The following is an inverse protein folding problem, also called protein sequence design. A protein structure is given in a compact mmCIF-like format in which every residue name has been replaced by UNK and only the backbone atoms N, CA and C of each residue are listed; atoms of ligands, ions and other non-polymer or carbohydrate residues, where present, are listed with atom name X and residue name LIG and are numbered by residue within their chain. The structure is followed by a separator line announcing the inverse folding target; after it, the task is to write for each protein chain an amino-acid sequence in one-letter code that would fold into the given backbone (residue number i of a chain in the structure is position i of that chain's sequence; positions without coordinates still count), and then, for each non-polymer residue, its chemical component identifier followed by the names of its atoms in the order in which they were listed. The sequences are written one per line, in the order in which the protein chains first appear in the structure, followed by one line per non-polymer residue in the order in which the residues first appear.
data_IF_755878825011
#
_entry.id   IF_755878825011
#
_cell.length_a   1.000
_cell.length_b   1.000
_cell.length_c   1.000
_cell.angle_alpha   90.00
_cell.angle_beta   90.00
_cell.angle_gamma   90.00
#
_symmetry.space_group_name_H-M   'P 1'
#
loop_
_entity.id
_entity.type
_entity.pdbx_description
1 polymer ?
#
# COMPACT_ATOMS: atom_id res chain seq x y z
N UNK A 1 50.94 -36.18 -19.81
CA UNK A 1 50.20 -35.49 -17.94
C UNK A 1 49.50 -34.24 -18.70
N UNK A 2 48.53 -34.24 -18.57
CA UNK A 2 47.59 -33.26 -18.57
C UNK A 2 46.33 -33.17 -18.39
N UNK A 3 46.32 -32.36 -16.95
CA UNK A 3 44.70 -31.93 -16.13
C UNK A 3 43.78 -31.29 -16.74
N UNK A 4 42.66 -31.86 -16.78
CA UNK A 4 41.47 -31.23 -16.70
C UNK A 4 41.18 -30.64 -15.85
N UNK A 5 40.61 -28.88 -16.51
CA UNK A 5 40.65 -28.18 -15.08
C UNK A 5 38.81 -27.99 -15.34
N UNK A 6 37.99 -28.46 -14.54
CA UNK A 6 36.86 -28.12 -14.02
C UNK A 6 36.31 -26.92 -13.40
N UNK A 7 35.82 -26.33 -14.37
CA UNK A 7 34.92 -25.18 -14.12
C UNK A 7 33.93 -25.56 -13.39
N UNK A 8 33.72 -25.24 -11.98
CA UNK A 8 32.49 -24.95 -11.43
C UNK A 8 31.48 -24.02 -11.71
N UNK A 9 30.61 -24.29 -12.16
CA UNK A 9 29.23 -23.09 -12.14
C UNK A 9 28.75 -23.21 -10.59
N UNK A 10 29.05 -21.51 -10.82
CA UNK A 10 28.32 -20.92 -9.36
C UNK A 10 26.65 -20.60 -9.60
N UNK A 11 26.38 -21.82 -9.05
CA UNK A 11 24.72 -21.47 -8.92
C UNK A 11 24.33 -19.91 -8.25
N UNK A 12 24.12 -19.28 -9.00
CA UNK A 12 23.17 -17.69 -8.46
C UNK A 12 22.11 -17.87 -7.72
N UNK A 13 21.88 -18.59 -6.86
CA UNK A 13 20.77 -18.48 -5.82
C UNK A 13 20.21 -17.00 -5.99
N UNK A 14 19.10 -16.62 -6.95
CA UNK A 14 18.52 -15.73 -6.67
C UNK A 14 17.59 -15.37 -5.34
N UNK A 15 17.55 -14.44 -4.34
CA UNK A 15 16.73 -14.23 -3.09
C UNK A 15 15.43 -14.35 -3.58
N UNK A 16 14.87 -15.51 -3.22
CA UNK A 16 12.94 -15.25 -3.21
C UNK A 16 12.49 -14.17 -2.12
N UNK A 17 12.18 -12.96 -2.80
CA UNK A 17 11.61 -11.99 -1.72
C UNK A 17 10.92 -12.70 -0.87
N UNK A 18 10.84 -12.44 0.22
CA UNK A 18 9.73 -13.13 1.49
C UNK A 18 8.66 -12.75 1.61
N UNK A 19 7.33 -12.85 1.33
CA UNK A 19 6.25 -12.20 1.46
C UNK A 19 6.26 -12.07 2.65
N UNK A 20 6.36 -10.36 3.45
CA UNK A 20 6.28 -9.40 4.51
C UNK A 20 5.34 -10.26 5.47
N UNK A 21 5.46 -10.69 6.31
CA UNK A 21 3.94 -10.74 7.13
C UNK A 21 3.54 -9.95 7.69
N UNK A 22 2.01 -10.44 7.94
CA UNK A 22 0.80 -9.00 8.87
C UNK A 22 1.21 -8.20 9.58
N UNK A 23 2.43 -8.44 10.46
CA UNK A 23 3.20 -7.29 11.51
C UNK A 23 4.03 -6.28 10.92
N UNK A 24 4.12 -6.32 10.13
CA UNK A 24 5.14 -5.41 8.93
C UNK A 24 4.19 -4.30 8.29
N UNK A 25 3.08 -4.78 7.94
CA UNK A 25 1.93 -3.68 7.25
C UNK A 25 1.19 -3.09 8.73
N UNK A 26 1.05 -3.86 9.99
CA UNK A 26 0.20 -2.93 10.88
C UNK A 26 1.15 -2.12 11.74
N UNK A 27 2.13 -2.53 11.56
CA UNK A 27 3.16 -1.52 12.29
C UNK A 27 3.58 -0.36 11.49
N UNK A 28 3.49 -0.31 10.57
CA UNK A 28 3.58 1.30 9.36
C UNK A 28 2.38 1.85 9.50
N UNK A 29 1.54 1.16 10.06
CA UNK A 29 0.02 1.70 10.61
C UNK A 29 -0.48 2.27 11.48
N UNK A 30 0.89 2.37 12.65
CA UNK A 30 1.03 3.10 14.15
C UNK A 30 1.80 4.91 13.33
N UNK A 31 0.63 5.45 13.89
CA UNK A 31 1.71 6.98 13.71
C UNK A 31 2.20 6.99 15.54
N UNK A 32 3.35 7.29 15.85
CA UNK A 32 4.09 7.57 17.21
C UNK A 32 3.09 8.72 17.63
N UNK A 33 2.29 9.01 19.08
CA UNK A 33 2.21 10.25 19.71
C UNK A 33 2.93 11.10 19.02
N UNK A 34 2.37 12.05 18.34
CA UNK A 34 3.18 13.93 18.32
C UNK A 34 3.31 13.98 20.11
N UNK A 35 4.66 14.39 20.06
CA UNK A 35 4.52 15.16 21.59
C UNK A 35 4.03 16.34 21.54
N UNK A 36 3.51 16.90 22.68
CA UNK A 36 2.87 18.18 22.66
C UNK A 36 3.98 19.59 22.37
N UNK A 37 3.10 20.42 21.77
CA UNK A 37 4.30 20.91 20.56
C UNK A 37 4.85 22.08 21.26
N UNK A 38 4.43 22.59 23.11
CA UNK A 38 5.27 23.54 23.59
C UNK A 38 6.23 23.33 24.44
N UNK A 39 7.07 22.34 24.47
CA UNK A 39 8.35 21.91 24.86
C UNK A 39 9.73 21.72 23.88
N UNK A 40 9.41 21.69 22.33
CA UNK A 40 10.08 21.71 21.38
C UNK A 40 11.20 23.45 20.94
N UNK A 41 10.51 24.20 21.82
CA UNK A 41 11.01 25.84 21.55
C UNK A 41 12.33 25.93 22.27
N UNK A 42 13.11 24.76 23.19
CA UNK A 42 14.19 25.30 23.57
C UNK A 42 15.26 24.72 22.86
N UNK A 43 15.88 24.31 22.33
CA UNK A 43 16.90 24.11 21.56
C UNK A 43 16.97 23.97 20.40
N UNK A 44 16.38 25.03 19.94
CA UNK A 44 16.17 25.26 18.56
C UNK A 44 18.09 26.18 18.19
N UNK A 45 18.96 25.75 17.62
CA UNK A 45 20.39 25.99 17.41
C UNK A 45 19.98 27.71 16.41
N UNK A 46 20.39 28.72 17.66
CA UNK A 46 19.94 30.15 17.04
C UNK A 46 20.76 29.49 15.41
N UNK A 47 19.92 30.19 14.58
CA UNK A 47 20.64 30.72 13.24
C UNK A 47 22.14 30.62 12.83
N UNK A 48 22.61 29.10 12.32
CA UNK A 48 23.72 28.73 11.71
C UNK A 48 23.58 29.51 10.38
N UNK A 49 23.75 30.72 10.23
CA UNK A 49 24.15 31.03 8.47
C UNK A 49 24.82 29.76 7.70
N UNK A 50 24.40 29.39 6.89
CA UNK A 50 24.36 28.22 6.10
C UNK A 50 25.60 28.86 4.94
N UNK A 51 26.87 29.02 5.68
CA UNK A 51 27.64 29.32 4.41
C UNK A 51 27.52 28.41 3.92
N UNK A 52 27.43 28.79 1.94
CA UNK A 52 27.52 27.88 1.02
C UNK A 52 29.06 27.33 1.10
N UNK A 53 29.16 26.48 1.70
CA UNK A 53 30.40 25.71 1.41
C UNK A 53 30.01 25.30 0.03
N UNK A 54 30.94 25.57 -1.00
CA UNK A 54 30.89 24.71 -1.67
C UNK A 54 30.96 23.14 -2.23
N UNK A 55 30.02 22.70 -1.34
CA UNK A 55 29.66 21.23 -1.46
C UNK A 55 30.24 20.99 -2.67
N UNK A 56 32.00 20.17 -2.87
CA UNK A 56 32.12 19.86 -4.01
C UNK A 56 31.34 18.41 -4.05
N UNK A 57 30.23 18.61 -5.10
CA UNK A 57 30.04 17.13 -5.28
C UNK A 57 30.76 15.96 -5.97
N UNK A 58 30.64 15.08 -5.68
CA UNK A 58 31.68 13.90 -6.07
C UNK A 58 30.95 13.76 -7.92
N UNK A 59 31.71 13.44 -8.67
CA UNK A 59 31.41 13.57 -10.15
C UNK A 59 30.28 12.67 -10.57
N UNK A 60 30.08 11.42 -9.28
CA UNK A 60 28.91 10.35 -9.69
C UNK A 60 27.91 10.92 -8.80
N UNK A 61 27.67 11.42 -7.66
CA UNK A 61 26.61 12.38 -7.24
C UNK A 61 25.77 13.80 -8.34
N UNK A 62 26.77 14.52 -9.03
CA UNK A 62 26.67 15.31 -10.31
C UNK A 62 26.32 15.06 -11.27
N UNK A 63 26.14 13.14 -11.48
CA UNK A 63 25.42 12.31 -12.79
C UNK A 63 24.11 12.34 -12.06
N UNK A 64 24.15 11.90 -10.86
CA UNK A 64 22.71 11.16 -10.35
C UNK A 64 21.84 12.74 -10.56
N UNK A 65 22.33 13.73 -9.76
CA UNK A 65 21.72 15.05 -9.87
C UNK A 65 20.71 15.42 -11.23
N UNK A 66 21.93 15.35 -12.07
CA UNK A 66 21.80 15.49 -13.37
C UNK A 66 20.73 14.53 -14.33
N UNK A 67 20.68 13.21 -13.72
CA UNK A 67 19.70 12.65 -14.52
C UNK A 67 18.38 12.63 -13.86
N UNK A 68 18.26 12.62 -12.83
CA UNK A 68 17.09 13.11 -11.59
C UNK A 68 16.61 14.42 -12.17
N UNK A 69 17.25 15.64 -12.49
CA UNK A 69 16.65 16.92 -12.93
C UNK A 69 16.26 16.88 -14.32
N UNK A 70 16.96 15.87 -15.03
CA UNK A 70 16.61 15.73 -16.79
C UNK A 70 15.33 14.97 -16.59
N UNK A 71 15.01 13.96 -15.43
CA UNK A 71 13.84 13.10 -15.32
C UNK A 71 12.33 14.08 -15.29
N UNK A 72 12.94 14.90 -14.35
CA UNK A 72 11.47 15.73 -13.66
C UNK A 72 11.27 16.98 -14.54
N UNK A 73 12.44 17.33 -15.37
CA UNK A 73 12.08 18.27 -16.91
C UNK A 73 11.22 17.62 -17.60
N UNK A 74 11.21 16.05 -18.08
CA UNK A 74 11.05 15.52 -18.92
C UNK A 74 9.24 15.28 -18.54
N UNK A 75 9.61 14.98 -17.06
CA UNK A 75 8.07 14.76 -16.38
C UNK A 75 7.08 15.67 -16.77
N UNK A 76 7.36 17.15 -16.21
CA UNK A 76 6.74 18.29 -15.88
C UNK A 76 6.08 18.94 -17.16
N UNK A 77 6.85 18.37 -18.38
CA UNK A 77 6.67 18.66 -19.46
C UNK A 77 5.04 18.18 -19.88
N UNK A 78 4.66 16.84 -19.28
CA UNK A 78 3.52 15.99 -19.72
C UNK A 78 2.58 16.93 -18.38
N UNK A 79 1.27 17.56 -19.15
CA UNK A 79 0.06 17.43 -18.15
C UNK A 79 -0.60 16.34 -17.49
N UNK A 80 0.18 16.39 -16.39
CA UNK A 80 -0.63 15.33 -14.81
C UNK A 80 -2.75 15.67 -14.89
N UNK A 81 -2.76 14.49 -15.24
CA UNK A 81 -4.77 14.75 -15.24
C UNK A 81 -4.94 14.85 -13.89
N UNK A 82 -6.18 15.93 -13.31
CA UNK A 82 -7.06 16.25 -12.06
C UNK A 82 -7.00 14.67 -12.23
N UNK A 83 -6.90 14.52 -10.80
CA UNK A 83 -6.95 13.26 -10.29
C UNK A 83 -9.23 13.50 -9.90
N UNK A 84 -9.80 11.88 -10.14
CA UNK A 84 -11.09 12.16 -9.92
C UNK A 84 -11.03 12.32 -8.53
N UNK A 85 -12.27 12.73 -8.73
CA UNK A 85 -13.27 13.44 -7.42
C UNK A 85 -14.34 12.52 -6.90
N UNK A 86 -14.72 11.68 -7.96
CA UNK A 86 -15.70 10.48 -7.55
C UNK A 86 -15.80 9.38 -8.72
N UNK A 87 -15.66 8.24 -8.02
CA UNK A 87 -15.94 6.83 -8.93
C UNK A 87 -17.45 6.34 -8.21
N UNK A 88 -18.22 6.41 -9.52
CA UNK A 88 -19.58 5.30 -9.52
C UNK A 88 -20.36 6.50 -8.18
N UNK A 89 -20.50 5.60 -7.10
CA UNK A 89 -21.20 6.20 -6.03
C UNK A 89 -20.53 7.03 -5.16
N UNK A 90 -19.35 6.62 -5.27
CA UNK A 90 -18.17 7.24 -4.08
C UNK A 90 -17.33 8.44 -4.34
N UNK A 91 -17.37 8.84 -3.39
CA UNK A 91 -16.20 10.27 -3.59
C UNK A 91 -15.03 9.84 -2.81
N UNK A 92 -13.92 10.29 -3.99
CA UNK A 92 -12.97 9.97 -4.20
C UNK A 92 -12.24 11.63 -3.43
N UNK A 93 -11.05 11.06 -2.52
CA UNK A 93 -10.25 12.09 -1.36
C UNK A 93 -8.62 11.31 -1.60
N UNK A 94 -8.10 12.21 -2.46
CA UNK A 94 -6.43 11.86 -2.28
C UNK A 94 -6.25 13.00 -1.26
N UNK A 95 -4.86 12.68 -0.20
CA UNK A 95 -4.31 12.68 0.92
C UNK A 95 -3.29 13.20 0.55
N UNK A 96 -2.60 14.41 0.42
CA UNK A 96 -0.92 14.78 0.01
C UNK A 96 -0.24 14.15 0.48
N UNK A 97 0.91 13.43 0.54
CA UNK A 97 1.84 13.51 1.48
C UNK A 97 1.16 11.35 1.83
N UNK A 98 0.07 11.25 1.88
CA UNK A 98 -0.23 9.58 1.69
C UNK A 98 0.11 8.63 0.81
N UNK A 99 0.14 7.51 0.97
CA UNK A 99 0.39 6.89 -0.03
C UNK A 99 -1.09 5.93 -0.61
N UNK A 100 -1.87 6.12 -0.09
CA UNK A 100 -3.05 5.65 -0.84
C UNK A 100 -4.11 6.40 -0.46
N UNK A 101 -5.48 6.23 -1.42
CA UNK A 101 -6.45 7.16 -1.74
C UNK A 101 -7.73 6.70 -0.96
N UNK A 102 -8.75 7.18 -0.12
CA UNK A 102 -10.12 7.22 0.11
C UNK A 102 -11.33 6.98 -0.12
N UNK A 103 -11.76 6.15 -0.68
CA UNK A 103 -13.28 6.48 -1.79
C UNK A 103 -14.37 6.57 -0.08
N UNK A 104 -15.36 7.26 -0.21
CA UNK A 104 -16.41 7.22 1.05
C UNK A 104 -17.70 7.01 -0.07
N UNK A 105 -18.62 6.46 0.68
CA UNK A 105 -20.19 5.97 0.01
C UNK A 105 -20.95 5.63 1.02
N UNK A 106 -22.23 5.31 0.61
CA UNK A 106 -23.20 5.31 1.35
C UNK A 106 -24.31 3.73 0.03
N UNK A 107 -24.33 3.11 1.29
CA UNK A 107 -25.29 1.76 0.80
C UNK A 107 -26.69 1.53 1.50
N UNK A 108 -27.35 1.48 0.77
CA UNK A 108 -28.80 1.33 1.02
C UNK A 108 -28.97 2.73 2.13
N UNK A 109 -30.40 2.14 3.39
CA UNK A 109 -31.08 2.77 4.50
C UNK A 109 -29.91 3.06 5.54
N UNK A 110 -28.68 3.53 5.21
CA UNK A 110 -27.67 4.15 6.18
C UNK A 110 -26.27 2.78 6.67
N UNK A 111 -25.99 1.81 5.52
CA UNK A 111 -24.59 1.53 5.93
C UNK A 111 -23.32 2.50 5.01
N UNK A 112 -22.72 3.01 5.67
CA UNK A 112 -21.64 3.54 5.79
C UNK A 112 -20.16 3.00 5.01
N UNK A 113 -19.91 3.60 3.77
CA UNK A 113 -18.60 2.55 3.13
C UNK A 113 -17.39 3.35 3.02
N UNK A 114 -16.01 3.13 3.59
CA UNK A 114 -14.98 3.55 3.58
C UNK A 114 -14.15 2.58 2.77
N UNK A 115 -13.45 2.72 1.75
CA UNK A 115 -12.31 2.32 0.74
C UNK A 115 -10.94 2.94 1.22
N UNK A 116 -9.94 2.19 1.29
CA UNK A 116 -8.63 2.91 1.48
C UNK A 116 -7.67 1.90 0.50
N UNK A 117 -7.69 2.61 -0.38
CA UNK A 117 -6.77 2.08 -1.73
C UNK A 117 -4.97 2.47 -1.53
N UNK A 118 -4.38 1.42 -1.84
CA UNK A 118 -2.80 1.53 -1.85
C UNK A 118 -2.56 1.92 -3.38
N UNK A 119 -0.93 3.01 -3.30
CA UNK A 119 -0.73 2.57 -4.57
C UNK A 119 -0.28 1.14 -4.91
N UNK A 120 0.12 0.93 -6.83
CA UNK A 120 0.75 -0.60 -6.49
C UNK A 120 1.87 -0.87 -5.75
N UNK A 121 1.41 -1.94 -5.25
CA UNK A 121 2.57 -2.58 -3.94
C UNK A 121 2.89 -3.93 -3.96
N UNK A 122 2.39 -4.32 -5.18
CA UNK A 122 3.19 -5.57 -5.62
C UNK A 122 3.49 -5.68 -7.18
N UNK A 123 3.75 -6.47 -8.08
CA UNK A 123 4.16 -7.13 -9.19
C UNK A 123 4.60 -8.12 -9.65
N UNK A 124 3.95 -8.83 -10.49
CA UNK A 124 4.16 -10.54 -11.21
C UNK A 124 4.53 -10.43 -12.31
N UNK A 125 5.37 -11.16 -12.92
CA UNK A 125 5.93 -11.34 -13.99
C UNK A 125 4.93 -12.23 -14.69
N UNK A 126 4.05 -12.85 -15.96
CA UNK A 126 2.88 -13.51 -16.16
C UNK A 126 3.79 -13.28 -17.56
N UNK A 127 4.24 -14.94 -17.95
CA UNK A 127 4.30 -15.31 -19.52
C UNK A 127 2.72 -15.87 -19.65
N UNK A 128 3.19 -14.86 -20.99
CA UNK A 128 1.81 -15.57 -22.12
C UNK A 128 2.31 -16.91 -22.60
N UNK A 129 1.26 -17.93 -22.58
CA UNK A 129 1.29 -19.00 -23.04
C UNK A 129 1.24 -18.71 -24.62
N UNK A 130 2.20 -18.79 -25.97
CA UNK A 130 2.17 -18.69 -26.80
C UNK A 130 3.24 -17.74 -28.03
N UNK A 131 3.15 -16.37 -26.89
CA UNK A 131 4.24 -15.24 -27.85
C UNK A 131 5.59 -15.13 -27.41
N UNK A 132 6.28 -15.47 -28.71
CA UNK A 132 7.38 -15.52 -28.74
C UNK A 132 8.12 -14.43 -27.82
N UNK A 133 8.56 -15.12 -26.32
CA UNK A 133 9.84 -14.54 -25.58
C UNK A 133 9.96 -13.50 -24.96
N UNK A 134 9.48 -12.27 -25.84
CA UNK A 134 10.04 -10.98 -25.40
C UNK A 134 8.67 -10.02 -24.93
N UNK A 135 7.58 -9.93 -24.60
CA UNK A 135 6.87 -9.47 -23.92
C UNK A 135 6.25 -10.43 -22.53
N UNK A 136 7.02 -10.33 -21.12
CA UNK A 136 6.45 -10.16 -20.59
C UNK A 136 5.41 -9.28 -19.73
N UNK A 137 4.19 -9.59 -19.69
CA UNK A 137 3.57 -8.90 -19.06
C UNK A 137 3.21 -8.81 -17.60
N UNK A 138 3.42 -7.57 -16.57
CA UNK A 138 3.33 -7.19 -15.36
C UNK A 138 1.93 -7.23 -14.84
N UNK A 139 1.87 -8.05 -14.15
CA UNK A 139 0.72 -8.55 -12.63
C UNK A 139 0.63 -7.68 -11.86
N UNK A 140 0.09 -6.03 -11.47
CA UNK A 140 0.27 -5.42 -10.77
C UNK A 140 -1.18 -5.57 -9.71
N UNK A 141 -0.36 -5.66 -8.29
CA UNK A 141 -1.80 -5.46 -7.30
C UNK A 141 -1.35 -4.50 -6.06
N UNK A 142 -2.72 -4.31 -5.80
CA UNK A 142 -2.93 -2.99 -4.86
C UNK A 142 -3.64 -3.94 -3.56
N UNK A 143 -3.45 -3.34 -2.47
CA UNK A 143 -4.21 -3.31 -1.19
C UNK A 143 -5.11 -2.38 -0.94
N UNK A 144 -6.39 -2.78 -0.76
CA UNK A 144 -7.31 -2.54 -0.11
C UNK A 144 -8.39 -2.46 1.00
N UNK A 145 -7.88 -1.50 2.10
CA UNK A 145 -8.91 -1.75 3.19
C UNK A 145 -10.09 -1.24 3.38
N UNK A 146 -11.84 -1.83 3.46
CA UNK A 146 -12.91 -1.79 3.49
C UNK A 146 -13.53 -2.20 4.67
N UNK A 147 -14.06 -0.48 5.00
CA UNK A 147 -14.59 -0.42 6.29
C UNK A 147 -16.13 -0.40 5.56
N UNK A 148 -16.91 -1.11 6.83
CA UNK A 148 -18.58 -1.21 6.48
C UNK A 148 -18.89 -0.90 7.71
N UNK A 149 -19.46 0.28 8.40
CA UNK A 149 -20.38 0.56 9.46
C UNK A 149 -21.83 0.85 9.40
N UNK A 150 -22.18 0.18 9.99
CA UNK A 150 -24.02 0.50 9.89
C UNK A 150 -24.23 2.04 10.89
N UNK A 151 -25.51 2.61 10.27
CA UNK A 151 -25.91 4.18 10.81
C UNK A 151 -25.87 3.76 12.59
N UNK A 152 -26.56 2.61 13.03
CA UNK A 152 -26.80 2.45 14.62
C UNK A 152 -25.42 2.76 15.28
N UNK A 153 -23.30 2.79 14.45
CA UNK A 153 -22.87 2.73 15.21
C UNK A 153 -22.27 1.78 15.85
N UNK A 154 -23.00 0.48 16.04
CA UNK A 154 -22.73 -0.57 17.12
C UNK A 154 -21.27 -1.44 16.24
N UNK A 155 -21.40 -1.34 15.34
CA UNK A 155 -20.88 -2.40 14.50
C UNK A 155 -20.06 -1.88 13.42
N UNK A 156 -19.21 -2.53 13.53
CA UNK A 156 -18.03 -2.19 12.09
C UNK A 156 -17.23 -3.63 11.37
N UNK A 157 -17.48 -3.54 10.21
CA UNK A 157 -16.41 -4.71 9.52
C UNK A 157 -15.67 -4.39 8.66
N UNK A 158 -13.75 -4.51 8.93
CA UNK A 158 -12.56 -3.94 7.90
C UNK A 158 -12.82 -5.51 7.62
N UNK A 159 -12.63 -5.33 6.32
CA UNK A 159 -11.58 -6.14 5.06
C UNK A 159 -10.55 -6.01 4.71
N UNK A 160 -9.59 -6.35 4.92
CA UNK A 160 -8.03 -6.71 4.52
C UNK A 160 -8.45 -7.34 3.03
N UNK A 161 -8.30 -6.59 1.75
CA UNK A 161 -7.93 -7.22 0.36
C UNK A 161 -7.18 -7.30 -0.68
N UNK A 162 -6.50 -7.99 -0.89
CA UNK A 162 -5.52 -7.92 -2.29
C UNK A 162 -6.60 -7.91 -3.60
N UNK A 163 -6.59 -7.21 -4.21
CA UNK A 163 -7.35 -6.68 -5.64
C UNK A 163 -5.53 -7.10 -6.73
N UNK A 164 -6.01 -7.83 -7.59
CA UNK A 164 -5.44 -8.06 -9.11
C UNK A 164 -6.20 -7.83 -9.62
N UNK A 165 -5.74 -7.61 -11.16
CA UNK A 165 -6.62 -6.78 -12.16
C UNK A 165 -8.03 -7.69 -12.58
N UNK A 166 -7.52 -8.63 -12.23
CA UNK A 166 -8.73 -9.61 -12.56
C UNK A 166 -9.46 -10.55 -11.77
N UNK A 167 -8.68 -10.10 -10.23
CA UNK A 167 -9.32 -10.84 -8.95
C UNK A 167 -9.50 -9.90 -7.78
N UNK A 168 -10.30 -10.43 -7.37
CA UNK A 168 -10.03 -9.67 -5.74
C UNK A 168 -10.28 -10.84 -4.31
N UNK A 169 -8.81 -10.51 -3.69
CA UNK A 169 -8.97 -11.69 -2.65
C UNK A 169 -9.14 -11.43 -1.10
N UNK A 170 -9.86 -11.70 -0.59
CA UNK A 170 -10.43 -11.67 0.98
C UNK A 170 -9.07 -12.11 2.06
N UNK A 171 -8.15 -11.17 2.74
CA UNK A 171 -6.79 -11.62 3.08
C UNK A 171 -7.90 -11.92 4.57
N UNK A 172 -8.11 -10.73 4.87
CA UNK A 172 -8.34 -11.04 6.83
C UNK A 172 -9.82 -10.42 7.00
N UNK A 173 -10.99 -10.69 7.43
CA UNK A 173 -12.24 -10.10 7.97
C UNK A 173 -12.08 -9.21 9.21
N UNK A 174 -11.97 -8.61 9.88
CA UNK A 174 -11.87 -7.63 11.30
C UNK A 174 -13.49 -7.60 12.09
N UNK A 175 -13.42 -7.68 13.17
CA UNK A 175 -15.22 -6.94 13.57
C UNK A 175 -15.09 -6.51 14.83
N UNK A 176 -15.19 -5.25 14.59
CA UNK A 176 -14.66 -3.90 15.50
C UNK A 176 -16.33 -3.56 16.00
N UNK A 177 -16.32 -2.94 17.85
CA UNK A 177 -17.28 -1.91 17.98
C UNK A 177 -16.96 -0.83 18.50
N UNK A 178 -17.07 0.23 18.06
CA UNK A 178 -17.05 1.59 18.28
C UNK A 178 -16.41 1.96 19.57
N UNK A 179 -17.23 1.17 20.90
CA UNK A 179 -17.19 1.20 22.07
C UNK A 179 -16.06 0.57 22.41
N UNK A 180 -15.22 -0.07 21.29
CA UNK A 180 -13.96 -0.72 22.10
C UNK A 180 -13.00 0.02 21.18
N UNK A 181 -13.08 0.83 20.65
CA UNK A 181 -12.17 1.84 19.61
C UNK A 181 -11.72 2.58 20.80
N UNK A 182 -12.93 3.42 21.57
CA UNK A 182 -12.40 4.71 22.55
C UNK A 182 -12.18 4.10 23.93
N UNK A 183 -11.94 2.69 23.92
CA UNK A 183 -11.32 2.17 25.38
C UNK A 183 -10.54 1.19 25.34
N UNK A 184 -10.02 0.64 24.34
CA UNK A 184 -8.76 -0.29 24.01
C UNK A 184 -7.30 -0.03 23.59
N UNK A 185 -6.74 -0.36 24.35
CA UNK A 185 -4.92 -0.67 23.93
C UNK A 185 -5.23 -2.02 24.17
N UNK A 186 -6.24 -3.06 23.77
CA UNK A 186 -6.09 -4.38 23.49
C UNK A 186 -6.58 -4.46 22.08
N UNK A 187 -5.92 -6.05 21.42
CA UNK A 187 -5.98 -5.68 20.15
C UNK A 187 -7.10 -6.52 19.66
N UNK A 188 -8.24 -5.89 18.91
CA UNK A 188 -9.68 -6.30 18.28
C UNK A 188 -8.78 -7.85 17.89
N UNK A 189 -9.92 -8.66 17.91
CA UNK A 189 -10.32 -10.06 17.48
C UNK A 189 -9.40 -10.47 15.93
N UNK A 190 -8.61 -10.64 15.79
CA UNK A 190 -7.85 -10.67 14.31
C UNK A 190 -9.04 -11.54 13.06
N UNK A 191 -9.63 -11.73 13.85
CA UNK A 191 -10.10 -13.10 12.61
C UNK A 191 -9.48 -13.90 12.46
N UNK A 192 -10.08 -15.33 12.05
CA UNK A 192 -8.81 -16.42 11.76
C UNK A 192 -8.93 -16.31 10.36
N UNK A 193 -6.95 -16.82 9.75
CA UNK A 193 -6.77 -16.41 8.69
C UNK A 193 -7.90 -17.07 7.64
N UNK A 194 -8.16 -16.17 6.88
CA UNK A 194 -8.79 -16.67 5.51
C UNK A 194 -8.80 -17.66 4.78
N UNK A 195 -7.35 -18.34 4.75
CA UNK A 195 -7.13 -19.51 3.78
C UNK A 195 -7.66 -20.93 4.70
N UNK A 196 -7.80 -20.50 6.17
CA UNK A 196 -8.65 -21.57 6.85
C UNK A 196 -9.99 -21.60 7.12
N UNK A 197 -10.69 -20.16 6.14
CA UNK A 197 -12.10 -20.24 6.11
C UNK A 197 -12.63 -21.04 5.35
N UNK A 198 -13.34 -21.51 5.59
CA UNK A 198 -14.16 -22.55 4.60
C UNK A 198 -14.77 -21.71 3.36
N UNK A 199 -14.86 -22.34 2.02
CA UNK A 199 -15.26 -21.91 0.91
C UNK A 199 -16.22 -21.12 0.55
N UNK A 200 -17.15 -21.79 1.83
CA UNK A 200 -18.99 -20.96 1.78
C UNK A 200 -18.94 -19.48 2.08
N UNK A 201 -17.99 -19.12 3.86
CA UNK A 201 -17.96 -18.20 4.01
C UNK A 201 -16.94 -17.50 3.35
N UNK A 202 -16.09 -17.51 2.71
CA UNK A 202 -15.37 -16.78 1.50
C UNK A 202 -16.14 -16.33 0.59
N UNK A 203 -17.51 -17.19 0.09
CA UNK A 203 -17.81 -16.57 -1.09
C UNK A 203 -19.03 -15.84 -0.60
N UNK A 204 -19.41 -16.18 0.30
CA UNK A 204 -20.65 -14.88 1.21
C UNK A 204 -19.83 -13.86 1.40
N UNK A 205 -18.70 -14.04 1.73
CA UNK A 205 -18.37 -12.28 1.94
C UNK A 205 -18.03 -11.73 0.59
N UNK A 206 -17.43 -12.25 -0.08
CA UNK A 206 -17.14 -11.71 -1.56
C UNK A 206 -18.74 -11.38 -2.20
N UNK A 207 -19.59 -12.03 -1.87
CA UNK A 207 -21.08 -11.21 -2.52
C UNK A 207 -21.18 -10.08 -1.39
N UNK A 208 -21.22 -10.44 -0.46
CA UNK A 208 -21.36 -9.29 0.17
C UNK A 208 -20.88 -7.44 0.18
N UNK A 209 -19.21 -7.94 -0.60
CA UNK A 209 -19.09 -7.12 -1.20
C UNK A 209 -19.16 -6.62 -2.40
N UNK A 210 -19.55 -7.47 -3.39
CA UNK A 210 -20.10 -6.94 -5.21
C UNK A 210 -21.55 -6.44 -4.65
N UNK A 211 -22.37 -6.80 -3.91
CA UNK A 211 -23.60 -6.32 -3.31
C UNK A 211 -23.62 -4.93 -3.32
N UNK A 212 -22.41 -4.13 -3.26
CA UNK A 212 -22.01 -2.70 -2.39
C UNK A 212 -20.97 -2.45 -3.64
N UNK A 213 -20.78 -2.61 -4.54
CA UNK A 213 -20.23 -2.20 -6.17
C UNK A 213 -21.08 -0.65 -5.82
#
# INVERSE_FOLDING_TARGET
MASPCSRLARSVRRPLLRPETLASLLSRQRRPPFPPQDAALALLPRGRRYSAESVVMSPFDAHILRILDSRIELESEYPVPEPPTKFDSFTVQDQPGQRWVTLRGNFGNGEDIKIEATSFDAAVLVQKPGEDNSRQDMRLHISLLVDVSKGDGLGMLEFLCSAWPDSLEIQNVYLFRKEMQEKMHSWPYMGPDSRKLNAKIRNTFREFLETRE
#
